data_IF_579382289690
#
_entry.id   IF_579382289690
#
_cell.length_a   1.000
_cell.length_b   1.000
_cell.length_c   1.000
_cell.angle_alpha   90.00
_cell.angle_beta   90.00
_cell.angle_gamma   90.00
#
_symmetry.space_group_name_H-M   'P 1'
#
loop_
_entity.id
_entity.type
_entity.pdbx_description
1 polymer ?
#
# COMPACT_ATOMS: atom_id res chain seq x y z
N UNK A 1 -13.62 6.93 8.83
CA UNK A 1 -14.89 7.01 7.44
C UNK A 1 -15.49 8.34 6.43
N UNK A 2 -15.49 9.49 7.20
CA UNK A 2 -16.30 10.62 6.12
C UNK A 2 -15.55 11.38 5.00
N UNK A 3 -14.33 11.63 5.21
CA UNK A 3 -13.06 12.28 4.25
C UNK A 3 -12.84 11.99 2.68
N UNK A 4 -12.51 10.70 2.78
CA UNK A 4 -12.49 9.86 1.00
C UNK A 4 -14.35 9.84 0.47
N UNK A 5 -15.58 9.56 1.31
CA UNK A 5 -16.33 9.33 0.31
C UNK A 5 -16.97 11.01 -0.19
N UNK A 6 -16.42 11.85 0.77
CA UNK A 6 -16.63 13.16 0.56
C UNK A 6 -15.81 13.94 -0.74
N UNK A 7 -14.69 13.19 -0.68
CA UNK A 7 -13.45 13.60 -1.67
C UNK A 7 -13.82 12.97 -3.19
N UNK A 8 -14.42 11.79 -3.20
CA UNK A 8 -14.97 11.02 -4.13
C UNK A 8 -16.37 10.94 -4.43
N UNK A 9 -16.95 12.16 -4.07
CA UNK A 9 -18.55 12.89 -3.99
C UNK A 9 -19.00 12.01 -5.66
N UNK A 10 -20.25 11.24 -5.85
CA UNK A 10 -20.95 11.25 -7.00
C UNK A 10 -19.94 9.66 -7.50
N UNK A 11 -19.08 8.91 -7.06
CA UNK A 11 -18.87 7.96 -7.18
C UNK A 11 -19.43 6.92 -6.31
N UNK A 12 -19.94 5.31 -6.80
CA UNK A 12 -20.24 4.55 -6.31
C UNK A 12 -18.83 3.73 -6.37
N UNK A 13 -18.96 3.36 -4.30
CA UNK A 13 -18.00 2.57 -4.32
C UNK A 13 -18.14 1.01 -3.99
N UNK A 14 -16.82 0.10 -4.31
CA UNK A 14 -17.46 -1.31 -4.60
C UNK A 14 -16.12 -1.99 -3.54
N UNK A 15 -16.24 -2.87 -2.47
CA UNK A 15 -14.88 -3.73 -2.22
C UNK A 15 -14.75 -4.46 -3.00
N UNK A 16 -13.39 -4.48 -3.09
CA UNK A 16 -12.84 -5.63 -4.23
C UNK A 16 -11.73 -6.52 -3.18
N UNK A 17 -11.74 -8.06 -3.70
CA UNK A 17 -11.00 -8.46 -2.84
C UNK A 17 -11.28 -10.35 -3.35
N UNK A 18 -10.07 -10.93 -3.53
CA UNK A 18 -10.43 -12.53 -4.04
C UNK A 18 -10.81 -12.44 -5.44
N UNK A 19 -10.49 -11.51 -6.22
CA UNK A 19 -11.44 -11.74 -7.71
C UNK A 19 -13.11 -11.15 -7.75
N UNK A 20 -13.56 -11.09 -6.24
CA UNK A 20 -15.11 -10.46 -6.33
C UNK A 20 -15.11 -9.06 -5.89
N UNK A 21 -15.94 -8.26 -6.78
CA UNK A 21 -16.59 -6.83 -6.97
C UNK A 21 -17.46 -6.43 -6.23
N UNK A 22 -17.80 -6.23 -4.77
CA UNK A 22 -18.92 -5.91 -4.44
C UNK A 22 -19.11 -4.42 -4.33
N UNK A 23 -21.02 -4.11 -4.37
CA UNK A 23 -20.81 -3.03 -4.21
C UNK A 23 -21.53 -2.34 -2.33
N UNK A 24 -20.67 -1.61 -2.20
CA UNK A 24 -19.95 -1.18 -0.80
C UNK A 24 -21.13 0.08 -0.67
N UNK A 25 -22.28 0.21 0.45
CA UNK A 25 -23.39 0.77 0.41
C UNK A 25 -22.11 2.18 1.64
N UNK A 26 -22.92 3.45 1.00
CA UNK A 26 -23.10 4.95 1.68
C UNK A 26 -22.16 4.90 2.88
N UNK A 27 -23.16 4.38 3.80
CA UNK A 27 -23.28 3.94 5.29
C UNK A 27 -22.81 2.85 5.38
N UNK A 28 -22.33 1.74 5.19
CA UNK A 28 -21.19 0.27 5.35
C UNK A 28 -19.99 0.87 5.33
N UNK A 29 -19.17 -0.18 6.20
CA UNK A 29 -17.93 -0.19 6.25
C UNK A 29 -17.81 -1.11 5.97
N UNK A 30 -16.66 -1.39 4.71
CA UNK A 30 -15.65 -2.61 4.27
C UNK A 30 -15.52 -3.26 5.39
N UNK A 31 -15.54 -4.83 5.43
CA UNK A 31 -15.36 -6.11 6.37
C UNK A 31 -13.80 -6.17 6.41
N UNK A 32 -13.44 -6.85 7.73
CA UNK A 32 -11.83 -6.70 8.27
C UNK A 32 -11.16 -7.14 7.00
N UNK A 33 -11.64 -8.21 6.72
CA UNK A 33 -10.90 -8.77 5.11
C UNK A 33 -10.32 -8.01 4.24
N UNK A 34 -11.02 -7.26 3.62
CA UNK A 34 -11.24 -6.25 2.58
C UNK A 34 -10.21 -5.38 2.81
N UNK A 35 -9.25 -5.22 1.65
CA UNK A 35 -7.68 -4.24 1.67
C UNK A 35 -8.51 -3.60 0.37
N UNK A 36 -9.20 -3.00 -0.23
CA UNK A 36 -9.38 -2.35 -1.51
C UNK A 36 -10.71 -1.78 -1.67
N UNK A 37 -10.95 -0.50 -1.76
CA UNK A 37 -12.18 0.00 -2.23
C UNK A 37 -11.96 0.49 -3.61
N UNK A 38 -12.56 -0.03 -4.37
CA UNK A 38 -13.22 0.61 -5.80
C UNK A 38 -14.23 1.56 -5.99
N UNK A 39 -13.82 2.81 -6.63
CA UNK A 39 -14.60 3.51 -7.03
C UNK A 39 -15.01 4.17 -8.38
N UNK A 40 -16.27 3.72 -8.78
CA UNK A 40 -16.88 3.57 -10.17
C UNK A 40 -17.73 5.01 -10.48
N UNK A 41 -16.88 5.93 -11.49
CA UNK A 41 -17.46 6.78 -11.61
C UNK A 41 -18.92 6.54 -12.82
N UNK A 42 -20.27 6.53 -12.19
CA UNK A 42 -21.33 6.13 -12.69
C UNK A 42 -21.95 6.62 -14.04
N UNK A 43 -21.27 8.46 -13.98
CA UNK A 43 -21.93 9.19 -15.46
C UNK A 43 -21.11 8.52 -16.40
N UNK A 44 -19.72 8.58 -16.36
CA UNK A 44 -18.37 7.79 -17.64
C UNK A 44 -18.39 6.39 -17.55
N UNK A 45 -19.07 5.58 -16.92
CA UNK A 45 -19.14 4.28 -16.80
C UNK A 45 -17.82 3.94 -16.40
N UNK A 46 -16.75 4.04 -16.08
CA UNK A 46 -15.56 3.82 -15.86
C UNK A 46 -14.21 4.04 -14.12
N UNK A 47 -14.16 2.93 -13.72
CA UNK A 47 -13.32 2.62 -12.46
C UNK A 47 -12.09 4.25 -12.84
N UNK A 48 -12.26 4.81 -11.27
CA UNK A 48 -11.66 5.61 -11.39
C UNK A 48 -10.36 6.16 -10.18
N UNK A 49 -10.80 5.20 -9.37
CA UNK A 49 -10.11 4.97 -7.87
C UNK A 49 -9.41 3.53 -8.05
N UNK A 50 -8.82 3.13 -7.31
CA UNK A 50 -8.51 2.23 -6.71
C UNK A 50 -7.48 2.48 -5.33
N UNK A 51 -8.46 2.80 -4.00
CA UNK A 51 -8.10 2.66 -2.75
C UNK A 51 -7.84 1.66 -1.77
N UNK A 52 -6.30 2.05 -1.08
CA UNK A 52 -5.93 0.91 -0.48
C UNK A 52 -6.40 1.54 1.18
N UNK A 53 -6.88 -0.05 2.03
CA UNK A 53 -7.28 0.25 3.15
C UNK A 53 -6.07 0.38 3.83
N UNK A 54 -5.60 0.72 5.02
CA UNK A 54 -4.12 0.82 5.86
C UNK A 54 -4.92 1.21 7.62
N UNK A 55 -4.93 0.14 8.48
CA UNK A 55 -4.87 0.24 9.75
C UNK A 55 -4.07 1.42 10.23
N UNK A 56 -3.13 2.21 9.82
CA UNK A 56 -1.95 3.00 10.25
C UNK A 56 -3.07 4.11 11.12
N UNK A 57 -2.48 5.11 11.50
CA UNK A 57 -3.12 6.53 11.88
C UNK A 57 -2.26 7.86 10.75
N UNK A 58 -2.93 9.02 11.09
CA UNK A 58 -1.78 10.21 10.10
C UNK A 58 -0.67 10.16 10.93
N UNK A 59 -0.03 9.93 12.22
CA UNK A 59 1.36 9.84 12.45
C UNK A 59 1.88 8.06 12.26
N UNK A 60 1.31 7.33 12.49
CA UNK A 60 1.95 5.86 12.20
C UNK A 60 1.39 5.37 11.58
N UNK A 61 2.77 4.49 10.92
CA UNK A 61 1.96 4.13 9.43
C UNK A 61 2.39 2.25 10.02
N UNK A 62 1.43 1.56 9.53
CA UNK A 62 1.48 0.27 9.98
C UNK A 62 1.62 -0.76 9.13
N UNK A 63 2.50 -1.80 8.80
CA UNK A 63 2.14 -3.03 7.48
C UNK A 63 1.02 -3.83 7.54
N UNK A 64 0.38 -3.69 6.87
CA UNK A 64 -0.87 -4.60 7.43
C UNK A 64 -1.29 -6.07 7.24
N UNK A 65 0.19 -6.31 6.83
CA UNK A 65 0.71 -8.32 6.73
C UNK A 65 1.47 -8.55 7.84
N UNK A 66 1.99 -7.30 8.86
CA UNK A 66 2.62 -7.87 10.28
C UNK A 66 2.83 -6.46 10.55
N UNK A 67 1.36 -6.52 11.85
CA UNK A 67 1.44 -5.31 12.36
C UNK A 67 2.75 -4.58 13.73
N UNK A 68 3.49 -5.95 13.54
CA UNK A 68 4.74 -5.87 14.01
C UNK A 68 5.91 -4.89 13.47
N UNK A 69 5.41 -4.71 12.82
CA UNK A 69 6.36 -3.68 11.67
C UNK A 69 5.37 -2.50 11.55
N UNK A 70 6.16 -1.58 12.53
CA UNK A 70 4.95 -0.11 12.38
C UNK A 70 5.85 0.92 12.88
N UNK A 71 6.09 2.00 12.28
CA UNK A 71 6.86 3.06 11.87
C UNK A 71 6.62 4.53 11.83
N UNK A 72 6.98 5.65 12.48
CA UNK A 72 6.46 6.64 11.68
C UNK A 72 5.96 7.08 10.84
N UNK A 73 5.27 7.77 10.00
CA UNK A 73 4.29 7.93 8.88
C UNK A 73 5.32 8.78 8.39
N UNK A 74 6.02 9.69 8.76
CA UNK A 74 7.23 10.46 8.42
C UNK A 74 7.54 9.75 7.23
N UNK A 75 8.53 8.51 8.54
CA UNK A 75 9.41 8.06 8.15
C UNK A 75 9.56 7.15 6.86
N UNK A 76 8.34 6.92 6.41
CA UNK A 76 7.81 5.82 5.04
C UNK A 76 6.85 6.39 3.95
N UNK A 77 6.44 7.47 4.53
CA UNK A 77 5.75 8.10 3.43
C UNK A 77 6.61 9.60 3.29
N UNK A 78 7.10 9.90 2.08
CA UNK A 78 7.68 10.61 1.23
C UNK A 78 7.25 11.98 0.52
N UNK A 79 7.18 12.70 0.46
CA UNK A 79 6.30 13.97 -0.56
C UNK A 79 7.53 14.38 -1.81
N UNK A 80 6.41 14.43 -2.99
CA UNK A 80 7.03 14.76 -3.77
C UNK A 80 7.51 16.51 -4.12
N UNK A 81 7.79 16.87 -5.21
CA UNK A 81 7.94 18.10 -5.38
C UNK A 81 6.90 18.92 -4.83
N UNK A 82 5.93 18.80 -5.95
CA UNK A 82 4.26 18.88 -6.09
C UNK A 82 3.66 18.87 -4.71
N UNK A 83 4.24 18.08 -3.91
CA UNK A 83 3.59 18.22 -2.77
C UNK A 83 2.49 16.51 -2.38
N UNK A 84 2.95 15.28 -3.85
CA UNK A 84 1.80 14.26 -3.90
C UNK A 84 2.55 13.38 -3.11
N UNK A 85 2.14 13.30 -1.61
CA UNK A 85 2.48 12.34 -0.53
C UNK A 85 2.65 10.94 -1.55
N UNK A 86 3.76 10.13 -1.46
CA UNK A 86 3.78 8.42 -1.77
C UNK A 86 4.94 7.79 -1.19
N UNK A 87 4.26 6.37 -0.73
CA UNK A 87 4.86 5.30 0.23
C UNK A 87 6.38 5.32 -0.53
N UNK A 88 6.99 5.78 0.43
CA UNK A 88 8.61 4.97 0.20
C UNK A 88 8.89 3.90 -0.52
N UNK A 89 10.15 3.90 -1.77
CA UNK A 89 10.38 2.30 -1.93
C UNK A 89 10.58 0.95 -1.13
N UNK A 90 11.24 1.15 -0.74
CA UNK A 90 11.59 0.17 0.62
C UNK A 90 10.05 -0.43 1.33
N UNK A 91 8.96 0.62 1.57
CA UNK A 91 8.08 -0.08 2.13
C UNK A 91 7.19 -0.63 0.86
N UNK A 92 7.14 -0.41 -0.03
CA UNK A 92 6.32 -0.66 -1.39
C UNK A 92 7.49 -1.94 -2.09
N UNK A 93 8.62 -2.44 -1.93
CA UNK A 93 9.34 -3.35 -1.55
C UNK A 93 8.81 -4.55 -1.20
N UNK A 94 8.96 -4.09 0.50
CA UNK A 94 8.30 -5.02 1.26
C UNK A 94 6.65 -5.90 1.27
N UNK A 95 5.64 -4.87 0.44
CA UNK A 95 4.61 -5.45 0.03
C UNK A 95 4.86 -6.34 -1.76
N UNK A 96 5.88 -6.18 -1.71
CA UNK A 96 6.23 -7.26 -2.95
C UNK A 96 6.77 -8.55 -2.67
N UNK A 97 7.26 -8.30 -1.64
CA UNK A 97 8.38 -9.53 -1.10
C UNK A 97 7.27 -10.40 -0.98
N UNK A 98 5.91 -10.76 -0.76
CA UNK A 98 5.71 -11.95 -0.56
C UNK A 98 5.24 -12.73 -1.93
N UNK A 99 5.28 -11.99 -3.12
CA UNK A 99 4.91 -12.52 -4.52
C UNK A 99 6.15 -12.72 -5.29
N UNK A 100 7.22 -12.26 -5.13
CA UNK A 100 8.42 -12.25 -6.25
C UNK A 100 8.56 -12.31 -6.91
N UNK A 101 7.89 -12.17 -7.83
CA UNK A 101 7.16 -12.13 -9.37
C UNK A 101 8.20 -11.45 -9.93
N UNK A 102 7.84 -11.68 -11.78
CA UNK A 102 9.52 -11.20 -12.66
C UNK A 102 9.34 -10.10 -12.17
N UNK A 103 7.85 -8.95 -12.34
CA UNK A 103 7.67 -7.67 -12.44
C UNK A 103 8.69 -7.30 -10.49
N UNK A 104 8.27 -7.73 -9.65
CA UNK A 104 8.61 -7.40 -8.64
C UNK A 104 9.88 -7.67 -8.63
N UNK A 105 10.27 -8.47 -9.08
CA UNK A 105 12.20 -8.65 -9.33
C UNK A 105 12.77 -7.19 -9.86
N UNK A 106 12.13 -6.96 -10.87
CA UNK A 106 12.63 -5.56 -11.79
C UNK A 106 12.34 -4.53 -11.30
N UNK A 107 10.97 -4.45 -10.17
CA UNK A 107 11.33 -3.15 -9.39
C UNK A 107 12.11 -3.30 -8.18
N UNK A 108 12.37 -4.22 -7.65
CA UNK A 108 13.78 -4.27 -6.66
C UNK A 108 14.94 -4.11 -7.28
N UNK A 109 15.59 -4.38 -8.59
CA UNK A 109 16.76 -4.28 -8.65
C UNK A 109 16.68 -2.61 -9.73
N UNK A 110 15.40 -1.77 -9.76
CA UNK A 110 15.40 -0.34 -10.35
C UNK A 110 15.35 0.47 -8.74
N UNK A 111 14.98 0.02 -8.14
CA UNK A 111 14.78 0.70 -6.76
C UNK A 111 16.22 0.89 -6.14
N UNK A 112 16.53 -0.61 -5.94
CA UNK A 112 17.84 -0.75 -4.97
C UNK A 112 19.12 -0.08 -5.09
N UNK A 113 19.69 0.53 -5.83
CA UNK A 113 20.74 2.23 -6.36
C UNK A 113 20.11 3.39 -5.82
N UNK A 114 18.86 3.31 -5.79
CA UNK A 114 18.55 4.73 -5.05
C UNK A 114 17.93 4.65 -3.83
N UNK A 115 18.21 3.54 -3.24
CA UNK A 115 17.18 3.47 -1.59
C UNK A 115 18.75 3.78 -0.64
N UNK A 116 18.74 5.07 0.15
CA UNK A 116 19.49 5.24 1.34
C UNK A 116 20.00 4.33 1.83
N UNK A 117 21.20 4.13 2.56
CA UNK A 117 21.71 3.20 3.62
C UNK A 117 20.59 2.99 4.71
N UNK A 118 19.99 3.74 5.34
CA UNK A 118 19.52 3.17 6.31
C UNK A 118 17.61 2.58 5.66
N UNK A 119 17.16 3.07 4.40
CA UNK A 119 16.04 2.18 3.90
C UNK A 119 16.33 1.11 3.03
N UNK A 120 17.83 0.89 3.18
CA UNK A 120 17.88 -0.78 2.99
C UNK A 120 18.22 -1.24 4.35
N UNK A 121 18.91 -1.13 5.02
CA UNK A 121 18.86 -2.04 6.73
C UNK A 121 17.37 -2.03 7.04
N UNK A 122 16.22 -1.24 7.09
CA UNK A 122 15.05 -0.61 7.49
C UNK A 122 14.19 -2.61 6.31
N UNK A 123 14.30 -2.08 4.83
CA UNK A 123 13.86 -3.00 4.29
C UNK A 123 14.37 -4.35 4.48
N UNK A 124 15.68 -4.60 4.87
CA UNK A 124 16.74 -5.99 5.56
C UNK A 124 15.85 -6.17 6.62
N UNK A 125 15.72 -5.63 7.55
CA UNK A 125 15.40 -6.40 9.12
C UNK A 125 13.57 -6.83 8.68
N UNK A 126 13.12 -5.66 7.84
CA UNK A 126 12.02 -5.98 7.67
C UNK A 126 11.45 -7.64 6.74
N UNK A 127 11.99 -7.51 6.16
CA UNK A 127 12.72 -9.04 5.24
C UNK A 127 13.01 -10.45 5.96
N UNK A 128 14.02 -10.23 7.14
CA UNK A 128 14.09 -11.24 7.68
C UNK A 128 12.65 -11.58 8.98
N UNK A 129 12.13 -10.50 9.37
CA UNK A 129 11.13 -10.78 10.05
C UNK A 129 9.75 -11.16 9.33
N UNK A 130 9.55 -10.70 8.40
CA UNK A 130 8.08 -11.07 7.46
C UNK A 130 8.26 -12.26 6.81
N UNK A 131 9.69 -12.88 6.03
CA UNK A 131 10.14 -13.70 4.73
C UNK A 131 11.31 -13.96 5.17
N UNK A 132 11.51 -14.42 5.98
CA UNK A 132 12.83 -15.14 6.41
C UNK A 132 13.45 -16.27 5.35
N UNK A 133 14.88 -15.75 4.86
CA UNK A 133 15.49 -16.22 3.82
C UNK A 133 15.17 -15.73 2.15
N UNK A 134 14.64 -14.56 2.42
CA UNK A 134 13.95 -14.33 1.39
C UNK A 134 15.61 -13.16 0.41
N UNK A 135 15.65 -14.09 -0.68
CA UNK A 135 16.77 -13.74 -1.69
C UNK A 135 17.08 -11.84 -1.84
N UNK A 136 16.23 -11.12 -1.32
CA UNK A 136 16.87 -9.75 -1.20
C UNK A 136 17.42 -9.38 -0.38
N UNK A 137 16.84 -9.91 1.23
CA UNK A 137 17.53 -9.41 2.14
C UNK A 137 19.36 -9.54 1.68
N UNK A 138 19.98 -11.00 1.02
CA UNK A 138 20.85 -10.80 1.07
C UNK A 138 21.98 -9.74 -0.01
N UNK A 139 20.97 -9.22 -0.74
CA UNK A 139 21.26 -8.07 -1.78
C UNK A 139 21.32 -6.71 -1.47
N UNK A 140 20.50 -6.26 -0.30
CA UNK A 140 20.50 -5.41 0.56
C UNK A 140 21.59 -4.59 1.37
#
# INVERSE_FOLDING_TARGET
MPVFRRALAGMECHTAGDGIVKHLPAQSAPSAEISQIWCLDVVRHCWRVDMMIEEGSPDLWVYKRNPAVAVPRTDIVATTPAGIPYLKPAAVLLFKAKYGRPKDEVDFVNALPKLQQSERSWLKNCLDLCHQGHRWAERL
#
